data_IF_783322825184
#
_entry.id   IF_783322825184
#
_cell.length_a   1.000
_cell.length_b   1.000
_cell.length_c   1.000
_cell.angle_alpha   90.00
_cell.angle_beta   90.00
_cell.angle_gamma   90.00
#
_symmetry.space_group_name_H-M   'P 1'
#
loop_
_entity.id
_entity.type
_entity.pdbx_description
1 polymer ?
#
# COMPACT_ATOMS: atom_id res chain seq x y z
N UNK A 1 -1.20 -9.64 -6.69
CA UNK A 1 0.12 -10.00 -5.31
C UNK A 1 -0.86 -11.31 -4.98
N UNK A 2 -0.20 -12.07 -4.90
CA UNK A 2 -0.53 -13.10 -3.98
C UNK A 2 -1.03 -13.25 -2.12
N UNK A 3 -2.05 -13.44 -1.82
CA UNK A 3 -2.41 -12.79 -0.63
C UNK A 3 -1.37 -13.53 0.36
N UNK A 4 -0.59 -14.61 0.48
CA UNK A 4 0.46 -15.30 1.62
C UNK A 4 1.54 -14.59 1.44
N UNK A 5 2.23 -14.12 0.38
CA UNK A 5 3.62 -12.74 0.10
C UNK A 5 3.02 -11.67 0.72
N UNK A 6 1.80 -11.11 0.65
CA UNK A 6 1.46 -9.81 1.53
C UNK A 6 1.17 -10.22 2.81
N UNK A 7 0.90 -11.34 3.16
CA UNK A 7 0.54 -11.41 4.80
C UNK A 7 2.11 -11.82 5.57
N UNK A 8 3.17 -12.32 4.77
CA UNK A 8 4.57 -12.69 5.05
C UNK A 8 5.34 -11.04 5.36
N UNK A 9 4.98 -10.63 4.22
CA UNK A 9 4.98 -8.86 4.00
C UNK A 9 4.48 -7.66 4.98
N UNK A 10 3.52 -8.29 5.58
CA UNK A 10 2.94 -7.18 6.64
C UNK A 10 3.47 -7.58 7.74
N UNK A 11 3.67 -8.81 8.33
CA UNK A 11 4.16 -9.47 9.40
C UNK A 11 5.71 -8.74 9.44
N UNK A 12 6.26 -9.30 8.45
CA UNK A 12 8.00 -9.07 8.37
C UNK A 12 8.41 -8.05 8.54
N UNK A 13 7.89 -7.10 7.42
CA UNK A 13 8.41 -5.58 7.22
C UNK A 13 7.23 -4.50 7.93
N UNK A 14 6.08 -4.81 7.88
CA UNK A 14 5.55 -3.34 8.03
C UNK A 14 5.33 -3.22 9.62
N UNK A 15 4.37 -4.47 10.48
CA UNK A 15 4.55 -4.64 11.62
C UNK A 15 5.53 -4.24 12.43
N UNK A 16 6.35 -4.63 11.99
CA UNK A 16 7.67 -4.24 13.04
C UNK A 16 8.41 -2.63 12.62
N UNK A 17 8.19 -2.22 11.88
CA UNK A 17 8.13 -0.98 11.11
C UNK A 17 7.23 0.21 12.09
N UNK A 18 6.09 -0.05 12.55
CA UNK A 18 5.25 0.71 12.68
C UNK A 18 5.25 1.29 14.81
N UNK A 19 5.40 2.31 14.72
CA UNK A 19 5.47 2.83 16.12
C UNK A 19 3.37 3.23 16.30
N UNK A 20 2.89 2.70 15.41
CA UNK A 20 1.43 3.16 16.28
C UNK A 20 0.80 2.30 16.42
N UNK A 21 -0.23 2.48 16.82
CA UNK A 21 -0.72 1.06 17.71
C UNK A 21 -2.29 1.00 16.83
N UNK A 22 -2.45 1.56 15.59
CA UNK A 22 -3.45 1.69 14.81
C UNK A 22 -2.96 1.69 13.20
N UNK A 23 -3.38 0.39 12.37
CA UNK A 23 -3.23 0.26 11.04
C UNK A 23 -4.81 0.44 10.14
N UNK A 24 -4.68 1.23 9.37
CA UNK A 24 -6.35 1.39 8.38
C UNK A 24 -5.76 1.12 6.63
N UNK A 25 -6.71 -0.14 6.48
CA UNK A 25 -6.51 -0.68 5.33
C UNK A 25 -7.78 -0.83 4.04
N UNK A 26 -7.16 -0.70 3.27
CA UNK A 26 -8.05 -0.27 1.72
C UNK A 26 -8.76 -2.20 1.61
N UNK A 27 -10.08 -1.97 0.67
CA UNK A 27 -10.67 -3.25 0.92
C UNK A 27 -9.90 -3.91 -0.37
N UNK A 28 -8.84 -4.04 -0.19
CA UNK A 28 -8.73 -5.04 -1.65
C UNK A 28 -8.87 -6.46 -1.48
N UNK A 29 -9.37 -7.34 -2.44
CA UNK A 29 -9.94 -8.54 -2.55
C UNK A 29 -9.21 -9.56 -1.72
N UNK A 30 -7.50 -9.31 -2.21
CA UNK A 30 -6.56 -10.72 -1.57
C UNK A 30 -6.23 -10.25 0.00
N UNK A 31 -6.14 -9.17 0.28
CA UNK A 31 -6.44 -8.86 1.76
C UNK A 31 -7.45 -9.97 2.44
N UNK A 32 -6.38 -11.21 3.36
CA UNK A 32 -7.21 -11.80 3.81
C UNK A 32 -7.67 -11.19 5.57
N UNK A 33 -8.61 -10.46 5.52
CA UNK A 33 -9.05 -9.46 6.95
C UNK A 33 -9.06 -10.42 8.39
N UNK A 34 -9.65 -10.95 8.12
CA UNK A 34 -9.30 -12.51 9.33
C UNK A 34 -7.85 -12.50 9.80
N UNK A 35 -7.05 -12.83 8.97
CA UNK A 35 -5.76 -13.54 9.16
C UNK A 35 -4.94 -11.99 9.80
N UNK A 36 -5.08 -10.88 8.98
CA UNK A 36 -4.60 -9.79 9.29
C UNK A 36 -4.98 -9.11 10.58
N UNK A 37 -6.10 -9.40 11.34
CA UNK A 37 -7.06 -9.27 12.10
C UNK A 37 -5.91 -9.32 13.51
N UNK A 38 -5.96 -11.39 13.36
CA UNK A 38 -5.03 -11.84 14.27
C UNK A 38 -3.37 -11.17 14.44
N UNK A 39 -2.77 -11.07 13.32
CA UNK A 39 -1.53 -10.62 13.13
C UNK A 39 -1.37 -9.30 14.20
N UNK A 40 -2.07 -8.58 13.51
CA UNK A 40 -2.28 -6.70 14.11
C UNK A 40 -2.42 -7.07 15.84
N UNK A 41 -3.56 -7.96 16.57
CA UNK A 41 -3.25 -8.04 17.58
C UNK A 41 -2.18 -8.82 19.01
N UNK A 42 -1.67 -9.65 17.71
CA UNK A 42 -0.46 -10.56 18.26
C UNK A 42 0.63 -9.53 19.01
N UNK A 43 0.61 -8.58 17.29
CA UNK A 43 1.52 -7.57 17.83
C UNK A 43 1.13 -6.38 18.86
N UNK A 44 0.00 -6.32 19.21
CA UNK A 44 -0.47 -5.29 20.14
C UNK A 44 -1.35 -4.18 19.02
N UNK A 45 -1.46 -4.23 18.06
CA UNK A 45 -1.88 -3.09 16.91
C UNK A 45 -3.61 -3.60 16.86
N UNK A 46 -3.98 -2.16 16.31
CA UNK A 46 -5.30 -2.74 16.11
C UNK A 46 -5.49 -2.93 14.16
N UNK A 47 -6.42 -3.28 13.50
CA UNK A 47 -6.57 -3.48 12.28
C UNK A 47 -8.28 -2.53 11.97
N UNK A 48 -8.28 -1.39 11.49
CA UNK A 48 -9.33 -0.87 10.93
C UNK A 48 -9.71 -0.51 9.28
N UNK A 49 -10.78 -0.77 9.23
CA UNK A 49 -11.69 -0.42 7.54
C UNK A 49 -11.24 0.84 7.08
N UNK A 50 -10.76 1.18 6.35
CA UNK A 50 -10.99 2.19 5.69
C UNK A 50 -12.15 2.66 5.48
N UNK A 51 -12.80 4.27 6.29
CA UNK A 51 -13.45 5.10 6.09
C UNK A 51 -14.43 4.86 4.73
N UNK A 52 -15.75 5.06 3.97
CA UNK A 52 -16.27 5.54 2.61
C UNK A 52 -15.77 6.50 2.27
N UNK A 53 -15.45 7.45 3.11
CA UNK A 53 -14.73 9.13 2.43
C UNK A 53 -14.11 9.30 3.88
N UNK A 54 -12.74 9.98 3.68
CA UNK A 54 -12.22 10.24 4.18
C UNK A 54 -11.36 11.56 3.19
N UNK A 55 -11.29 12.66 3.62
CA UNK A 55 -10.98 13.85 2.71
C UNK A 55 -9.44 13.73 2.57
N UNK A 56 -9.14 12.93 3.52
CA UNK A 56 -7.34 13.20 3.95
C UNK A 56 -6.96 11.99 2.81
N UNK A 57 -7.65 10.98 2.16
CA UNK A 57 -6.95 9.84 1.47
C UNK A 57 -7.12 10.87 0.09
N UNK A 58 -7.60 12.12 -0.30
CA UNK A 58 -7.48 12.59 -1.30
C UNK A 58 -5.87 12.96 -1.51
N UNK A 59 -4.86 13.04 -0.70
CA UNK A 59 -3.53 13.40 -0.34
C UNK A 59 -3.00 12.25 -1.13
N UNK A 60 -3.05 11.01 -0.98
CA UNK A 60 -2.66 9.99 -0.94
C UNK A 60 -3.07 9.90 -2.72
N UNK A 61 -4.13 9.88 -3.01
CA UNK A 61 -4.69 9.99 -4.38
C UNK A 61 -3.90 10.83 -5.15
N UNK A 62 -3.65 12.27 -4.97
CA UNK A 62 -2.93 13.16 -5.76
C UNK A 62 -1.24 12.73 -5.56
N UNK A 63 -0.53 12.06 -4.57
CA UNK A 63 0.54 11.47 -4.79
C UNK A 63 0.58 10.53 -5.61
N UNK A 64 -0.36 9.34 -5.53
CA UNK A 64 -0.80 8.61 -6.81
C UNK A 64 -0.36 8.85 -8.20
N UNK A 65 -1.31 9.74 -8.34
CA UNK A 65 -1.53 10.51 -9.48
C UNK A 65 -0.15 11.01 -9.81
N UNK A 66 0.27 11.76 -9.61
CA UNK A 66 1.68 12.69 -9.27
C UNK A 66 2.81 11.85 -9.50
N UNK A 67 3.08 10.31 -8.91
CA UNK A 67 3.78 9.19 -9.16
C UNK A 67 3.52 8.46 -10.62
N UNK A 68 2.37 8.36 -10.54
CA UNK A 68 2.22 7.94 -12.14
C UNK A 68 2.37 8.71 -13.56
N UNK A 69 2.07 9.96 -13.37
CA UNK A 69 2.20 10.81 -14.59
C UNK A 69 3.82 11.39 -14.78
N UNK A 70 4.38 11.13 -13.66
CA UNK A 70 6.27 11.43 -13.60
C UNK A 70 6.67 9.96 -13.95
N UNK A 71 6.82 8.85 -13.67
CA UNK A 71 6.76 7.15 -14.47
C UNK A 71 6.64 7.35 -15.66
N UNK A 72 5.50 7.80 -16.13
CA UNK A 72 5.38 7.39 -17.63
C UNK A 72 5.58 8.22 -18.42
N UNK A 73 6.42 9.60 -17.89
CA UNK A 73 7.23 10.89 -18.47
C UNK A 73 8.72 10.40 -18.42
N UNK A 74 9.16 9.22 -17.44
CA UNK A 74 10.34 8.96 -17.73
C UNK A 74 10.39 7.64 -18.94
N UNK A 75 9.62 6.84 -18.34
CA UNK A 75 9.54 5.77 -19.61
C UNK A 75 9.09 6.13 -21.17
N UNK A 76 8.69 7.29 -21.01
CA UNK A 76 8.38 8.20 -22.36
C UNK A 76 10.01 8.32 -22.89
N UNK A 77 10.52 9.17 -22.01
CA UNK A 77 12.03 9.49 -21.95
C UNK A 77 13.28 8.49 -22.42
N UNK A 78 13.02 7.40 -21.80
CA UNK A 78 14.05 6.22 -22.25
C UNK A 78 13.52 5.40 -23.70
N UNK A 79 12.13 5.57 -23.75
CA UNK A 79 11.67 4.89 -25.13
C UNK A 79 12.76 5.51 -26.41
N UNK A 80 12.62 7.30 -26.24
CA UNK A 80 13.27 8.29 -27.10
C UNK A 80 14.85 7.94 -27.26
N UNK A 81 15.19 7.78 -26.20
CA UNK A 81 16.58 7.57 -26.13
C UNK A 81 17.50 6.24 -26.30
N UNK A 82 16.24 5.26 -26.21
CA UNK A 82 16.46 3.56 -26.98
C UNK A 82 16.17 3.40 -28.41
N UNK A 83 15.85 4.62 -29.19
CA UNK A 83 15.86 4.87 -30.32
C UNK A 83 16.87 5.87 -30.97
N UNK A 84 17.63 6.24 -30.70
CA UNK A 84 18.91 7.34 -30.73
C UNK A 84 20.02 6.77 -30.44
N UNK A 85 20.07 5.35 -29.92
CA UNK A 85 21.76 4.45 -30.01
C UNK A 85 21.19 3.10 -30.94
#
# INVERSE_FOLDING_TARGET
>A
MISDCFEAWFQKVLLPALDTLVVIMDKATFHRRSRLEVLCKEQGHRLLPLPPYSPEYHFIEKIRTHIKNTSEKYCQSDAVLLHLT
#
